data_IF_073666647153
#
_entry.id   IF_073666647153
#
_cell.length_a   1.000
_cell.length_b   1.000
_cell.length_c   1.000
_cell.angle_alpha   90.00
_cell.angle_beta   90.00
_cell.angle_gamma   90.00
#
_symmetry.space_group_name_H-M   'P 1'
#
loop_
_entity.id
_entity.type
_entity.pdbx_description
1 polymer ?
#
# COMPACT_ATOMS: atom_id res chain seq x y z
N UNK A 1 -5.57 11.96 -1.16
CA UNK A 1 -6.17 12.03 -2.16
C UNK A 1 -5.97 13.97 -3.06
N UNK A 2 -6.13 13.56 -4.86
CA UNK A 2 -5.65 14.90 -5.14
C UNK A 2 -6.81 15.57 -5.73
N UNK A 3 -6.78 16.92 -6.08
CA UNK A 3 -8.08 17.49 -7.12
C UNK A 3 -7.39 17.69 -8.40
N UNK A 4 -9.21 17.46 -9.00
CA UNK A 4 -8.79 18.30 -10.70
C UNK A 4 -9.05 19.30 -10.83
N UNK A 5 -8.95 20.34 -11.29
CA UNK A 5 -9.67 21.97 -11.89
C UNK A 5 -10.17 22.00 -12.82
N UNK A 6 -11.47 22.07 -13.26
CA UNK A 6 -12.29 22.09 -14.33
C UNK A 6 -12.72 23.49 -14.33
N UNK A 7 -12.78 23.84 -15.50
CA UNK A 7 -13.08 25.71 -15.85
C UNK A 7 -11.58 26.34 -16.13
N UNK A 8 -12.22 27.66 -15.54
CA UNK A 8 -11.44 28.77 -15.59
C UNK A 8 -11.16 28.90 -14.59
N UNK A 9 -9.82 29.42 -14.36
CA UNK A 9 -9.33 29.64 -13.12
C UNK A 9 -9.55 30.52 -11.65
N UNK A 10 -10.58 31.00 -11.67
CA UNK A 10 -12.21 32.20 -11.51
C UNK A 10 -12.92 31.43 -11.08
N UNK A 11 -13.31 30.55 -11.16
CA UNK A 11 -14.50 29.84 -10.85
C UNK A 11 -14.51 28.73 -9.80
N UNK A 12 -13.47 28.31 -9.37
CA UNK A 12 -12.99 27.94 -7.94
C UNK A 12 -13.93 26.33 -7.91
N UNK A 13 -13.61 25.88 -9.06
CA UNK A 13 -14.17 24.42 -9.29
C UNK A 13 -12.83 23.26 -9.07
N UNK A 14 -12.81 22.93 -7.59
CA UNK A 14 -11.68 22.19 -7.48
C UNK A 14 -12.12 20.65 -6.85
N UNK A 15 -13.01 19.72 -7.45
CA UNK A 15 -13.55 18.54 -6.58
C UNK A 15 -12.21 17.11 -6.99
N UNK A 16 -12.30 16.48 -5.63
CA UNK A 16 -11.56 15.53 -5.53
C UNK A 16 -11.88 14.09 -7.01
N UNK A 17 -10.74 13.70 -7.58
CA UNK A 17 -10.73 13.02 -8.56
C UNK A 17 -12.09 11.85 -8.65
N UNK A 18 -11.98 11.39 -7.40
CA UNK A 18 -12.59 9.83 -7.40
C UNK A 18 -14.22 10.33 -7.58
N UNK A 19 -14.38 11.56 -7.15
CA UNK A 19 -16.36 12.25 -7.47
C UNK A 19 -16.17 12.19 -8.50
N UNK A 20 -15.33 12.21 -10.20
CA UNK A 20 -15.52 12.13 -11.09
C UNK A 20 -15.16 10.66 -12.03
N UNK A 21 -14.35 9.83 -11.41
CA UNK A 21 -14.32 8.41 -11.80
C UNK A 21 -14.36 7.37 -11.25
N UNK A 22 -14.75 6.04 -11.04
CA UNK A 22 -15.16 5.13 -9.89
C UNK A 22 -13.52 4.42 -9.92
N UNK A 23 -12.80 5.16 -8.95
CA UNK A 23 -11.41 4.41 -8.81
C UNK A 23 -11.57 3.18 -7.80
N UNK A 24 -10.87 2.36 -7.87
CA UNK A 24 -10.88 1.30 -7.21
C UNK A 24 -10.03 1.84 -5.89
N UNK A 25 -11.14 1.39 -4.42
CA UNK A 25 -11.17 1.64 -3.09
C UNK A 25 -9.79 0.85 -2.68
N UNK A 26 -9.34 1.24 -1.62
CA UNK A 26 -8.59 0.22 -0.74
C UNK A 26 -8.89 -1.70 -0.37
N UNK A 27 -10.46 -1.07 -0.13
CA UNK A 27 -10.58 -2.68 -0.08
C UNK A 27 -11.05 -3.73 -1.63
N UNK A 28 -11.24 -2.89 -2.45
CA UNK A 28 -11.09 -3.56 -3.90
C UNK A 28 -9.42 -4.12 -4.08
N UNK A 29 -8.45 -4.08 -3.43
CA UNK A 29 -7.19 -4.55 -3.71
C UNK A 29 -6.98 -6.10 -2.88
N UNK A 30 -6.27 -7.02 -3.43
CA UNK A 30 -5.62 -8.36 -3.05
C UNK A 30 -4.09 -7.64 -2.91
N UNK A 31 -3.78 -8.33 -1.82
CA UNK A 31 -2.03 -8.40 -1.30
C UNK A 31 -1.96 -9.32 -1.38
N UNK A 32 -0.85 -10.02 -2.03
CA UNK A 32 0.45 -10.43 -2.36
C UNK A 32 2.03 -10.49 -3.18
N UNK A 33 2.93 -10.67 -2.89
CA UNK A 33 4.20 -10.39 -3.60
C UNK A 33 5.30 -11.14 -3.83
N UNK A 34 6.63 -11.14 -3.76
CA UNK A 34 8.11 -11.93 -4.06
C UNK A 34 8.56 -11.12 -3.16
N UNK A 35 9.19 -11.87 -2.26
CA UNK A 35 10.56 -11.45 -0.99
C UNK A 35 11.17 -12.47 -0.89
N UNK A 36 13.16 -12.33 -1.71
CA UNK A 36 13.67 -13.36 -1.17
C UNK A 36 14.27 -13.59 0.51
N UNK A 37 13.77 -12.49 0.99
CA UNK A 37 14.77 -12.56 2.76
C UNK A 37 13.23 -12.78 3.66
N UNK A 38 12.03 -12.20 3.37
CA UNK A 38 11.31 -12.26 4.73
C UNK A 38 9.71 -13.46 4.15
N UNK A 39 9.59 -14.00 5.02
CA UNK A 39 8.59 -15.64 4.60
C UNK A 39 7.14 -14.64 4.61
N UNK A 40 7.04 -14.05 5.40
CA UNK A 40 5.70 -12.88 5.46
C UNK A 40 5.83 -11.77 5.41
N UNK A 41 4.73 -10.63 4.96
CA UNK A 41 4.79 -9.24 5.56
C UNK A 41 4.92 -8.73 6.39
N UNK A 42 4.37 -9.76 7.43
CA UNK A 42 4.71 -9.05 9.08
C UNK A 42 5.83 -9.07 9.56
N UNK A 43 6.66 -10.03 9.36
CA UNK A 43 8.13 -10.15 9.40
C UNK A 43 9.28 -8.82 8.49
N UNK A 44 9.02 -8.92 7.36
CA UNK A 44 9.11 -8.12 6.49
C UNK A 44 9.26 -6.34 7.16
N UNK A 45 7.95 -6.23 7.86
CA UNK A 45 7.29 -5.01 8.13
C UNK A 45 8.16 -4.73 9.61
N UNK A 46 8.72 -5.48 10.58
CA UNK A 46 9.11 -5.24 11.84
C UNK A 46 10.11 -4.39 11.96
N UNK A 47 11.36 -5.06 10.93
CA UNK A 47 12.37 -3.93 11.22
C UNK A 47 12.01 -2.33 10.15
N UNK A 48 11.19 -2.12 9.39
CA UNK A 48 10.70 -0.85 8.92
C UNK A 48 10.86 0.18 10.14
N UNK A 49 11.68 1.54 10.02
CA UNK A 49 11.03 2.28 10.32
C UNK A 49 10.02 2.92 10.80
N UNK A 50 8.92 2.83 9.93
CA UNK A 50 7.53 3.02 10.32
C UNK A 50 6.77 1.91 11.11
N UNK A 51 7.55 0.66 11.64
CA UNK A 51 6.32 0.16 12.40
C UNK A 51 6.46 0.89 13.99
N UNK A 52 5.30 1.28 14.42
CA UNK A 52 5.16 1.61 16.13
C UNK A 52 4.17 1.01 16.73
N UNK A 53 4.91 0.68 17.91
CA UNK A 53 4.27 -0.01 18.65
C UNK A 53 3.33 0.36 19.57
N UNK A 54 2.42 1.81 19.06
CA UNK A 54 1.10 1.72 18.91
C UNK A 54 -0.17 1.41 18.12
N UNK A 55 0.37 1.55 16.65
CA UNK A 55 -1.06 1.57 15.62
C UNK A 55 -0.52 -0.09 15.14
N UNK A 56 0.83 -0.84 14.74
CA UNK A 56 1.50 -2.11 14.50
C UNK A 56 0.61 -3.09 15.36
N UNK A 57 0.27 -3.26 16.40
CA UNK A 57 -0.74 -4.46 16.86
C UNK A 57 -1.95 -5.10 16.26
N UNK A 58 -2.62 -3.80 15.58
CA UNK A 58 -3.71 -4.26 14.75
C UNK A 58 -4.04 -4.64 13.94
N UNK A 59 -2.95 -4.38 13.05
CA UNK A 59 -2.78 -5.23 11.58
C UNK A 59 -1.88 -6.60 11.44
N UNK A 60 -1.01 -6.66 12.44
CA UNK A 60 -0.55 -7.72 13.07
C UNK A 60 -0.75 -8.80 12.22
N UNK A 61 -2.05 -9.59 12.50
CA UNK A 61 -2.81 -11.11 11.72
C UNK A 61 -2.94 -11.06 10.66
N UNK A 62 -3.35 -9.74 9.99
CA UNK A 62 -3.63 -9.56 8.65
C UNK A 62 -2.11 -9.37 7.73
N UNK A 63 -1.11 -9.25 8.19
CA UNK A 63 0.10 -8.75 7.47
C UNK A 63 1.00 -10.49 7.75
N UNK A 64 0.90 -11.68 9.08
CA UNK A 64 1.46 -12.49 8.90
C UNK A 64 0.79 -13.85 8.15
N UNK A 65 -0.38 -13.42 7.43
CA UNK A 65 -1.49 -14.38 6.46
C UNK A 65 -0.73 -13.69 5.22
N UNK A 66 -0.13 -12.99 4.60
CA UNK A 66 0.35 -12.90 3.18
C UNK A 66 1.91 -13.39 3.17
N UNK A 67 1.55 -14.54 2.81
CA UNK A 67 3.28 -15.34 2.59
C UNK A 67 3.15 -14.82 1.23
N UNK A 68 5.15 -14.77 1.19
CA UNK A 68 5.62 -14.29 -0.43
C UNK A 68 5.82 -15.41 -0.85
N UNK A 69 5.87 -15.41 -1.68
CA UNK A 69 5.69 -16.03 -3.48
C UNK A 69 7.40 -16.44 -3.56
N UNK A 70 7.93 -17.21 -3.88
CA UNK A 70 9.46 -17.74 -4.67
C UNK A 70 9.66 -16.68 -5.58
N UNK A 71 11.12 -15.95 -4.61
CA UNK A 71 11.96 -14.70 -5.75
C UNK A 71 13.35 -15.26 -6.02
N UNK A 72 13.24 -14.34 -7.13
CA UNK A 72 14.93 -14.69 -8.04
C UNK A 72 15.57 -13.58 -7.12
N UNK A 73 16.87 -14.04 -6.69
CA UNK A 73 17.50 -13.71 -6.01
C UNK A 73 19.21 -13.85 -7.22
N UNK A 74 19.99 -12.66 -7.52
CA UNK A 74 21.15 -13.46 -8.28
C UNK A 74 22.57 -12.33 -7.25
N UNK A 75 23.50 -13.09 -6.48
CA UNK A 75 24.53 -12.80 -5.50
C UNK A 75 25.39 -12.66 -6.95
N UNK A 76 25.60 -11.49 -7.15
CA UNK A 76 27.33 -11.01 -7.98
C UNK A 76 28.05 -11.74 -6.42
N UNK A 77 28.64 -12.27 -7.11
CA UNK A 77 30.27 -13.28 -6.87
C UNK A 77 31.35 -12.14 -6.43
#
# INVERSE_FOLDING_TARGET
>A
MAHIRLGNRDEDRNPLIREFFPLAGLDDLVFGGWDPISANVLEAARPAVCWKKGTSPRCGPELEGIVAMDAVSTSAG
#
